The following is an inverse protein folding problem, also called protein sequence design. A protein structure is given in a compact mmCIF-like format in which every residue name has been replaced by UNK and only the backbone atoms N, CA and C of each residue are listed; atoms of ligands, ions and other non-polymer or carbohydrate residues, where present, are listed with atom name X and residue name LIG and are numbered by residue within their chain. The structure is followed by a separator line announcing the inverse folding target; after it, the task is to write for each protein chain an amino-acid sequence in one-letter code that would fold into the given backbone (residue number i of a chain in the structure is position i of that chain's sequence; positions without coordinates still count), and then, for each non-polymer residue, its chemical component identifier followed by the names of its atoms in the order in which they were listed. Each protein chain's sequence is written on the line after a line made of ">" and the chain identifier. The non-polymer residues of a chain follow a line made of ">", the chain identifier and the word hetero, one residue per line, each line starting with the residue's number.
data_IF_101220317079
#
_entry.id   IF_101220317079
#
_cell.length_a   1.000
_cell.length_b   1.000
_cell.length_c   1.000
_cell.angle_alpha   90.00
_cell.angle_beta   90.00
_cell.angle_gamma   90.00
#
_symmetry.space_group_name_H-M   'P 1'
#
loop_
_entity.id
_entity.type
_entity.pdbx_description
1 polymer ?
#
# COMPACT_ATOMS: atom_id res chain seq x y z
N UNK A 1 -15.62 -10.18 -6.35
CA UNK A 1 -16.58 -9.16 -5.71
C UNK A 1 -16.50 -8.08 -6.98
N UNK A 2 -16.64 -7.94 -7.68
CA UNK A 2 -16.64 -6.11 -8.51
C UNK A 2 -16.99 -4.99 -7.40
N UNK A 3 -16.02 -4.62 -6.61
CA UNK A 3 -16.25 -3.36 -5.40
C UNK A 3 -16.40 -2.23 -6.09
N UNK A 4 -16.20 -1.67 -7.31
CA UNK A 4 -16.39 -0.55 -8.25
C UNK A 4 -18.13 -0.73 -8.47
N UNK A 5 -18.51 -1.71 -9.34
CA UNK A 5 -19.54 -1.78 -9.70
C UNK A 5 -20.76 -1.63 -8.45
N UNK A 6 -20.18 -2.48 -7.73
CA UNK A 6 -21.10 -2.45 -5.77
C UNK A 6 -20.85 -0.80 -5.11
N UNK A 7 -19.64 -0.11 -5.59
CA UNK A 7 -19.62 0.96 -5.17
C UNK A 7 -20.76 2.04 -5.58
N UNK A 8 -20.91 1.89 -7.30
CA UNK A 8 -21.47 2.79 -7.94
C UNK A 8 -23.09 2.54 -7.73
N UNK A 9 -23.58 1.12 -7.19
CA UNK A 9 -24.88 0.77 -6.83
C UNK A 9 -25.59 1.60 -5.61
N UNK A 10 -24.39 2.16 -4.83
CA UNK A 10 -24.63 2.18 -3.19
C UNK A 10 -24.39 3.71 -3.29
N UNK A 11 -23.48 4.59 -4.46
CA UNK A 11 -22.87 5.76 -3.84
C UNK A 11 -23.50 6.53 -5.21
N UNK A 12 -24.68 7.04 -5.10
CA UNK A 12 -25.57 8.27 -5.91
C UNK A 12 -24.40 9.13 -6.63
N UNK A 13 -23.72 9.69 -5.92
CA UNK A 13 -22.55 10.55 -6.56
C UNK A 13 -21.53 10.56 -7.47
N UNK A 14 -21.28 10.94 -8.52
CA UNK A 14 -19.88 10.41 -9.16
C UNK A 14 -18.65 10.35 -8.43
N UNK A 15 -17.86 9.33 -8.23
CA UNK A 15 -16.43 9.46 -7.58
C UNK A 15 -15.46 9.38 -8.64
N UNK A 16 -14.17 9.22 -7.62
CA UNK A 16 -12.85 9.17 -8.44
C UNK A 16 -12.07 8.36 -7.02
N UNK A 17 -11.42 7.68 -8.10
CA UNK A 17 -10.26 7.01 -7.14
C UNK A 17 -8.89 6.83 -7.48
N UNK A 18 -7.47 7.44 -6.40
CA UNK A 18 -6.63 7.36 -6.78
C UNK A 18 -6.10 5.52 -6.07
N UNK A 19 -5.77 5.14 -7.30
CA UNK A 19 -4.62 3.59 -7.16
C UNK A 19 -3.51 3.72 -6.94
N UNK A 20 -3.13 3.66 -5.74
CA UNK A 20 -1.09 3.51 -5.71
C UNK A 20 -1.14 2.19 -5.93
N UNK A 21 0.14 2.12 -6.86
CA UNK A 21 0.14 0.85 -7.22
C UNK A 21 2.34 0.66 -6.70
N UNK A 22 2.85 -0.60 -6.19
CA UNK A 22 3.88 -0.59 -5.39
C UNK A 22 4.72 -2.01 -5.70
N UNK A 23 5.52 -2.22 -6.30
CA UNK A 23 5.95 -3.17 -6.43
C UNK A 23 5.79 -4.18 -5.44
N UNK A 24 5.76 -5.33 -6.00
CA UNK A 24 4.92 -6.71 -4.94
C UNK A 24 5.88 -7.16 -4.31
N UNK A 25 7.50 -7.43 -4.48
CA UNK A 25 8.20 -7.44 -3.09
C UNK A 25 8.38 -6.77 -2.16
N UNK A 26 8.40 -5.36 -2.44
CA UNK A 26 8.60 -4.31 -1.63
C UNK A 26 7.30 -4.38 -0.71
N UNK A 27 5.81 -4.71 -1.05
CA UNK A 27 5.01 -5.13 0.29
C UNK A 27 5.13 -6.20 0.79
N UNK A 28 5.55 -7.44 0.01
CA UNK A 28 5.82 -8.47 0.81
C UNK A 28 6.54 -8.24 2.04
N UNK A 29 7.82 -7.55 1.06
CA UNK A 29 8.60 -7.47 2.60
C UNK A 29 8.30 -6.45 3.43
N UNK A 30 7.36 -5.74 3.73
CA UNK A 30 6.81 -4.70 4.33
C UNK A 30 5.78 -5.84 5.48
N UNK A 31 5.19 -6.45 5.00
CA UNK A 31 4.38 -7.72 5.57
C UNK A 31 5.59 -8.41 6.64
N UNK A 32 6.56 -8.95 5.72
CA UNK A 32 7.40 -9.58 6.56
C UNK A 32 8.08 -8.89 7.93
N UNK A 33 8.39 -7.63 7.66
CA UNK A 33 9.00 -7.19 8.38
C UNK A 33 7.52 -6.83 9.78
N UNK A 34 6.56 -6.33 9.25
CA UNK A 34 5.36 -6.42 10.26
C UNK A 34 5.17 -7.72 11.31
N UNK A 35 4.62 -8.66 10.79
CA UNK A 35 4.86 -10.03 11.44
C UNK A 35 6.34 -10.75 12.10
N UNK A 36 7.27 -9.97 11.65
CA UNK A 36 8.75 -10.45 12.47
C UNK A 36 8.67 -9.11 13.93
N UNK A 37 8.01 -8.37 13.69
CA UNK A 37 8.60 -6.93 14.61
C UNK A 37 6.98 -7.18 15.67
N UNK A 38 6.35 -7.79 15.32
CA UNK A 38 4.74 -7.82 15.71
C UNK A 38 4.48 -9.07 16.18
N UNK A 39 4.97 -9.78 17.17
CA UNK A 39 4.55 -11.25 17.85
C UNK A 39 3.00 -11.49 17.70
N UNK A 40 1.98 -10.76 17.66
CA UNK A 40 0.36 -10.94 17.65
C UNK A 40 -0.33 -10.58 16.29
N UNK A 41 1.27 -10.56 15.43
CA UNK A 41 0.39 -10.28 13.59
C UNK A 41 -0.41 -11.52 13.54
N UNK A 42 -1.41 -11.40 12.93
CA UNK A 42 -2.12 -12.49 11.73
C UNK A 42 -1.43 -12.96 11.51
N UNK A 43 -0.46 -13.32 11.27
CA UNK A 43 0.40 -14.46 10.32
C UNK A 43 0.91 -15.20 11.44
N UNK A 44 1.23 -14.76 12.42
CA UNK A 44 1.74 -15.77 13.92
C UNK A 44 0.72 -16.26 14.37
N UNK A 45 -0.68 -16.03 14.84
CA UNK A 45 -1.59 -17.07 14.82
C UNK A 45 -1.99 -17.93 14.72
N UNK A 46 -1.06 -18.34 13.58
CA UNK A 46 -1.32 -19.42 12.94
C UNK A 46 -0.46 -20.41 13.02
N UNK A 47 -0.12 -21.86 12.83
CA UNK A 47 1.01 -22.47 13.13
C UNK A 47 1.29 -22.51 12.46
N UNK A 48 2.37 -21.96 11.73
CA UNK A 48 2.88 -21.89 10.70
C UNK A 48 4.41 -21.83 10.61
N UNK A 49 5.37 -22.66 9.71
CA UNK A 49 6.64 -22.59 10.63
C UNK A 49 7.66 -21.86 9.94
N UNK A 50 7.37 -21.48 8.92
CA UNK A 50 8.55 -20.90 8.19
C UNK A 50 7.63 -19.12 7.71
N UNK A 51 8.66 -18.38 6.75
CA UNK A 51 8.10 -17.38 6.22
C UNK A 51 7.33 -17.58 4.83
N UNK A 52 7.92 -18.78 4.06
CA UNK A 52 7.37 -19.36 2.83
C UNK A 52 5.55 -18.81 3.12
N UNK A 53 5.47 -20.12 4.21
CA UNK A 53 3.91 -20.77 4.57
C UNK A 53 3.73 -19.51 4.93
N UNK A 54 3.85 -18.33 5.87
CA UNK A 54 3.15 -16.67 6.25
C UNK A 54 3.34 -16.31 4.52
N UNK A 55 4.03 -15.94 3.94
CA UNK A 55 3.64 -14.98 2.90
C UNK A 55 3.10 -15.79 1.71
N UNK A 56 2.92 -17.35 1.87
CA UNK A 56 2.00 -18.24 1.01
C UNK A 56 0.49 -17.76 1.45
N UNK A 57 0.31 -17.59 2.93
CA UNK A 57 -0.82 -17.13 3.30
C UNK A 57 -1.13 -15.96 2.89
N UNK A 58 -0.33 -15.03 3.18
CA UNK A 58 -0.82 -13.75 2.58
C UNK A 58 -1.12 -13.33 0.89
N UNK A 59 -0.58 -13.98 0.27
CA UNK A 59 -0.62 -14.41 -0.94
C UNK A 59 -1.95 -14.90 -1.75
N UNK A 60 -2.67 -16.21 -1.31
CA UNK A 60 -3.69 -17.18 -1.00
C UNK A 60 -4.85 -16.31 -1.22
N UNK A 61 -5.66 -16.93 -2.32
CA UNK A 61 -6.96 -16.19 -2.60
C UNK A 61 -7.69 -15.85 -1.72
N UNK A 62 -7.88 -15.77 -0.41
CA UNK A 62 -8.20 -15.00 0.39
C UNK A 62 -7.17 -14.23 1.50
N UNK A 63 -6.12 -14.32 1.10
CA UNK A 63 -4.98 -13.52 1.72
C UNK A 63 -5.41 -11.85 1.43
N UNK A 64 -4.85 -11.00 2.31
CA UNK A 64 -5.27 -9.58 2.48
C UNK A 64 -4.35 -8.93 0.43
N UNK A 65 -3.17 -9.22 0.22
CA UNK A 65 -2.42 -8.99 -0.53
C UNK A 65 -2.84 -9.59 -1.94
N UNK A 66 -3.54 -10.59 -2.38
CA UNK A 66 -4.10 -11.47 -3.09
C UNK A 66 -5.29 -10.44 -3.70
N UNK A 67 -6.14 -10.25 -2.25
CA UNK A 67 -6.77 -9.17 -2.57
C UNK A 67 -7.29 -8.29 -3.23
N UNK A 68 -5.71 -7.23 -3.09
CA UNK A 68 -5.42 -6.29 -3.22
C UNK A 68 -5.30 -6.46 -4.75
N UNK A 69 -4.46 -7.06 -5.17
CA UNK A 69 -4.15 -7.16 -6.33
C UNK A 69 -5.69 -8.02 -7.40
N UNK A 70 -6.10 -8.20 -7.04
CA UNK A 70 -7.66 -8.63 -7.62
C UNK A 70 -8.40 -7.19 -7.71
N UNK A 71 -8.39 -6.29 -6.73
CA UNK A 71 -9.25 -4.84 -6.46
C UNK A 71 -8.07 -4.05 -7.79
N UNK A 72 -7.24 -4.33 -7.79
CA UNK A 72 -6.41 -3.39 -8.66
C UNK A 72 -6.78 -3.57 -9.95
N UNK A 73 -6.25 -5.19 -10.43
CA UNK A 73 -6.71 -5.63 -11.87
C UNK A 73 -8.65 -5.15 -12.42
N UNK A 74 -9.32 -4.93 -11.39
CA UNK A 74 -10.69 -4.97 -11.42
C UNK A 74 -10.46 -3.21 -11.52
N UNK A 75 -10.07 -2.24 -11.07
CA UNK A 75 -9.42 -0.82 -11.27
C UNK A 75 -9.26 -0.68 -12.64
N UNK A 76 -8.41 -1.56 -13.78
CA UNK A 76 -8.24 -1.56 -14.90
C UNK A 76 -9.31 -1.54 -16.10
N UNK A 77 -10.31 -2.24 -15.52
CA UNK A 77 -11.46 -1.47 -16.22
C UNK A 77 -12.35 -0.34 -16.14
N UNK A 78 -12.05 0.29 -14.98
CA UNK A 78 -12.99 1.64 -14.86
C UNK A 78 -11.80 2.90 -14.82
N UNK A 79 -11.08 3.57 -16.13
CA UNK A 79 -10.24 4.23 -16.29
C UNK A 79 -10.98 5.34 -16.27
N UNK A 80 -11.86 5.57 -16.56
CA UNK A 80 -12.52 7.15 -16.13
C UNK A 80 -12.57 7.26 -14.68
N UNK A 81 -12.62 6.45 -13.59
CA UNK A 81 -13.26 6.82 -12.39
C UNK A 81 -11.69 6.34 -11.54
N UNK A 82 -10.95 5.71 -12.12
CA UNK A 82 -9.39 5.18 -11.60
C UNK A 82 -8.26 5.62 -12.21
N UNK A 83 -7.27 6.69 -11.11
CA UNK A 83 -6.12 6.96 -11.81
C UNK A 83 -4.99 6.30 -10.92
N UNK A 84 -4.19 5.85 -11.96
CA UNK A 84 -2.80 5.24 -10.98
C UNK A 84 -1.83 5.50 -10.90
N UNK A 85 -1.19 5.81 -9.97
CA UNK A 85 -0.01 6.39 -9.54
C UNK A 85 0.87 5.10 -8.66
N UNK A 86 2.26 5.17 -9.96
CA UNK A 86 3.19 4.51 -8.97
C UNK A 86 4.17 4.77 -8.34
N UNK A 87 4.38 4.48 -6.59
CA UNK A 87 4.80 4.86 -5.46
C UNK A 87 6.59 5.20 -6.02
N UNK A 88 7.07 4.53 -6.48
CA UNK A 88 8.54 5.17 -7.14
C UNK A 88 8.13 6.50 -7.94
N UNK A 89 7.26 6.66 -8.42
CA UNK A 89 6.87 7.75 -9.10
C UNK A 89 6.49 8.75 -8.16
N UNK A 90 5.67 8.61 -7.59
CA UNK A 90 5.53 9.51 -6.08
C UNK A 90 6.40 10.23 -5.61
N UNK A 91 7.26 9.52 -4.82
CA UNK A 91 8.37 9.67 -4.10
C UNK A 91 9.57 10.23 -5.05
N UNK A 92 10.18 9.74 -6.63
CA UNK A 92 11.00 10.76 -7.19
C UNK A 92 10.48 12.16 -7.43
N UNK A 93 8.89 12.40 -7.95
CA UNK A 93 8.50 13.04 -8.22
C UNK A 93 7.55 13.57 -7.71
N UNK A 94 7.11 13.97 -6.32
CA UNK A 94 5.86 14.33 -5.63
C UNK A 94 4.76 15.28 -6.23
N UNK A 95 5.56 16.42 -6.51
CA UNK A 95 4.63 17.85 -6.61
C UNK A 95 4.04 17.34 -8.13
N UNK A 96 5.04 16.56 -9.50
CA UNK A 96 4.28 16.41 -10.31
C UNK A 96 3.37 15.29 -10.56
N UNK A 97 3.40 14.30 -9.59
CA UNK A 97 1.93 13.62 -9.56
C UNK A 97 0.71 13.61 -8.60
N UNK A 98 0.97 14.44 -7.77
CA UNK A 98 0.26 15.54 -7.02
C UNK A 98 -0.77 16.44 -8.04
N UNK A 99 -0.15 17.24 -8.90
CA UNK A 99 -0.55 18.02 -9.79
C UNK A 99 -1.58 17.22 -10.67
N UNK A 100 -1.01 15.98 -11.32
CA UNK A 100 -1.82 14.79 -11.84
C UNK A 100 -2.89 14.27 -11.38
N UNK A 101 -3.02 14.06 -9.62
CA UNK A 101 -4.08 13.51 -9.14
C UNK A 101 -4.84 14.76 -8.97
N UNK A 102 -4.67 15.69 -8.49
CA UNK A 102 -5.69 17.28 -8.44
C UNK A 102 -6.24 17.40 -10.50
N UNK A 103 -5.40 17.65 -10.97
CA UNK A 103 -5.95 17.58 -12.20
C UNK A 103 -6.79 16.52 -12.42
N UNK A 104 -7.08 14.91 -12.71
CA UNK A 104 -7.33 13.84 -12.72
C UNK A 104 -8.86 14.33 -11.56
N UNK A 105 -8.67 14.55 -10.19
CA UNK A 105 -9.63 14.55 -9.65
C UNK A 105 -10.70 16.32 -9.99
N UNK A 106 -10.17 17.29 -10.61
CA UNK A 106 -11.06 18.40 -11.27
C UNK A 106 -10.87 19.09 -10.37
N UNK A 107 -9.73 18.91 -9.37
CA UNK A 107 -9.65 20.44 -7.91
C UNK A 107 -8.30 21.11 -8.78
N UNK A 108 -8.81 22.63 -7.67
CA UNK A 108 -7.31 23.26 -8.08
C UNK A 108 -5.91 22.71 -7.05
N UNK A 109 -5.32 22.89 -7.62
CA UNK A 109 -3.74 22.49 -7.45
C UNK A 109 -3.48 23.04 -6.03
N UNK A 110 -3.04 21.98 -4.80
CA UNK A 110 -3.01 22.75 -3.52
C UNK A 110 -1.61 22.42 -3.58
N UNK A 111 -1.02 23.67 -2.94
CA UNK A 111 0.56 23.75 -2.63
C UNK A 111 0.97 22.51 -1.03
N UNK A 112 1.90 21.58 -1.70
CA UNK A 112 2.60 20.87 -0.65
C UNK A 112 3.49 21.00 -0.47
N UNK A 113 3.91 20.93 1.02
CA UNK A 113 5.55 20.54 1.25
C UNK A 113 6.01 19.13 1.34
N UNK A 114 7.12 19.06 0.15
CA UNK A 114 7.73 17.46 0.56
C UNK A 114 8.68 17.46 0.84
N UNK A 115 9.45 18.71 1.56
CA UNK A 115 10.64 18.24 1.67
C UNK A 115 10.98 18.25 3.11
N UNK A 116 9.92 18.57 3.96
CA UNK A 116 9.75 18.89 5.71
C UNK A 116 8.20 18.13 5.79
N UNK A 117 8.16 17.28 5.95
CA UNK A 117 7.07 16.66 6.23
C UNK A 117 7.62 16.28 7.98
N UNK A 118 6.54 17.09 9.07
CA UNK A 118 6.43 16.51 10.06
C UNK A 118 5.32 16.16 10.68
N UNK A 119 6.02 14.65 11.39
CA UNK A 119 5.10 13.98 11.91
C UNK A 119 3.74 15.35 12.41
N UNK A 120 2.67 14.61 12.25
CA UNK A 120 1.10 15.04 12.53
C UNK A 120 0.94 14.80 13.89
N UNK A 121 0.35 15.79 14.72
CA UNK A 121 -0.12 15.93 16.32
C UNK A 121 -1.60 16.15 15.96
N UNK A 122 -2.40 14.81 15.92
CA UNK A 122 -3.79 15.06 16.45
C UNK A 122 -4.12 15.05 17.87
N UNK A 123 -4.63 16.21 18.12
CA UNK A 123 -5.17 16.48 19.77
C UNK A 123 -3.61 16.55 20.59
N UNK A 124 -2.63 16.98 20.07
CA UNK A 124 -1.46 16.86 20.84
C UNK A 124 -0.87 15.00 21.18
N UNK A 125 -1.54 14.48 20.58
CA UNK A 125 -1.34 13.22 20.37
C UNK A 125 -0.50 12.56 19.07
N UNK A 126 0.70 12.16 18.87
CA UNK A 126 1.32 11.46 17.88
C UNK A 126 0.72 10.62 17.41
N UNK A 127 0.76 10.03 16.43
CA UNK A 127 0.21 8.94 15.14
C UNK A 127 1.31 8.01 15.89
N UNK A 128 0.22 6.67 16.12
CA UNK A 128 1.11 5.46 16.89
C UNK A 128 -0.03 4.22 16.78
N UNK A 129 0.28 3.57 15.65
CA UNK A 129 -0.37 2.59 15.14
C UNK A 129 -0.67 1.38 16.53
N UNK A 130 0.31 1.06 17.14
CA UNK A 130 0.18 0.75 18.78
C UNK A 130 -0.96 0.39 19.10
N UNK A 131 -2.02 1.36 19.34
CA UNK A 131 -3.25 1.85 19.84
C UNK A 131 -4.06 0.75 19.29
N UNK A 132 -4.06 0.50 18.06
CA UNK A 132 -5.09 -0.51 17.08
C UNK A 132 -3.93 -1.67 17.01
N UNK A 133 -2.96 -1.84 17.64
CA UNK A 133 -2.28 -3.63 18.04
C UNK A 133 -1.02 -3.72 17.01
N UNK A 134 -0.78 -2.74 16.37
CA UNK A 134 0.13 -3.27 15.60
C UNK A 134 1.12 -1.69 14.98
N UNK A 135 2.40 -2.21 15.02
CA UNK A 135 3.63 -1.13 14.50
C UNK A 135 3.66 -1.32 13.07
N UNK A 136 2.53 -0.62 12.37
CA UNK A 136 2.96 -1.15 10.63
C UNK A 136 3.10 0.06 9.95
N UNK A 137 3.03 1.29 10.35
CA UNK A 137 3.38 2.93 10.05
C UNK A 137 4.02 3.66 10.86
N UNK A 138 5.37 3.85 11.01
CA UNK A 138 6.12 4.52 10.82
C UNK A 138 6.05 5.90 10.32
N UNK A 139 5.61 6.90 10.79
CA UNK A 139 5.83 8.37 10.25
C UNK A 139 7.27 9.11 10.01
N UNK A 140 7.72 9.25 8.71
CA UNK A 140 9.33 9.98 9.10
C UNK A 140 9.38 11.50 8.71
N UNK A 141 9.90 12.06 9.42
CA UNK A 141 10.15 13.24 9.29
C UNK A 141 10.94 13.40 8.63
N UNK A 142 10.97 14.58 7.55
CA UNK A 142 11.97 15.89 6.57
C UNK A 142 11.34 15.12 5.50
N UNK A 143 12.01 15.00 4.43
CA UNK A 143 12.28 15.03 2.62
C UNK A 143 11.25 13.85 2.65
N UNK A 144 10.60 13.47 1.22
CA UNK A 144 9.61 12.61 1.07
C UNK A 144 10.71 11.68 0.02
N UNK A 145 11.10 10.37 0.28
CA UNK A 145 12.06 9.64 0.12
C UNK A 145 12.02 8.03 0.01
N UNK A 146 12.43 7.21 -1.23
CA UNK A 146 12.41 5.51 -0.91
C UNK A 146 12.92 5.37 0.10
N UNK A 147 12.53 4.33 0.86
CA UNK A 147 13.12 3.69 2.56
C UNK A 147 13.13 2.13 1.92
N UNK A 148 14.51 2.37 1.81
CA UNK A 148 14.98 1.00 1.40
C UNK A 148 14.40 -0.39 2.57
N UNK A 149 14.03 -1.25 2.53
CA UNK A 149 13.14 -2.35 3.47
C UNK A 149 14.35 -3.91 3.67
N UNK A 150 15.40 -4.02 4.52
CA UNK A 150 16.12 -5.24 4.25
C UNK A 150 15.21 -6.27 4.46
N UNK A 151 14.11 -6.24 4.62
CA UNK A 151 13.45 -7.68 4.35
C UNK A 151 13.43 -8.27 2.84
N UNK A 152 13.12 -7.56 2.34
CA UNK A 152 13.06 -7.56 0.95
C UNK A 152 13.95 -8.42 0.36
N UNK A 153 15.64 -8.90 1.20
CA UNK A 153 16.27 -9.60 0.64
C UNK A 153 16.37 -11.20 1.49
N UNK A 154 15.54 -10.85 2.22
CA UNK A 154 14.84 -12.54 3.14
C UNK A 154 13.34 -13.00 2.58
N UNK A 155 13.36 -12.67 2.01
CA UNK A 155 12.13 -13.34 1.19
C UNK A 155 12.46 -14.41 0.31
N UNK A 156 11.50 -15.78 0.73
CA UNK A 156 12.10 -16.57 0.10
C UNK A 156 12.18 -17.06 -1.51
N UNK A 157 13.04 -17.54 -1.89
CA UNK A 157 13.40 -17.88 -2.91
C UNK A 157 12.30 -18.40 -4.09
N UNK A 158 11.52 -19.14 -3.51
CA UNK A 158 10.02 -20.00 -4.05
C UNK A 158 9.07 -18.86 -4.28
N UNK A 159 9.09 -18.00 -3.64
CA UNK A 159 8.08 -16.61 -3.07
C UNK A 159 8.64 -15.94 -4.56
N UNK A 160 9.72 -15.66 -4.59
CA UNK A 160 10.68 -14.46 -5.91
C UNK A 160 10.00 -15.35 -7.07
N UNK A 161 10.19 -17.03 -7.34
CA UNK A 161 10.18 -17.11 -8.65
C UNK A 161 8.59 -17.30 -8.91
N UNK A 162 7.59 -17.28 -7.43
CA UNK A 162 6.42 -17.53 -7.89
C UNK A 162 5.55 -16.41 -8.19
N UNK A 163 6.11 -15.02 -7.72
CA UNK A 163 5.79 -13.75 -7.68
C UNK A 163 6.22 -12.54 -8.10
N UNK A 164 7.54 -12.88 -8.54
CA UNK A 164 8.75 -12.01 -9.13
C UNK A 164 8.58 -11.69 -10.70
N UNK A 165 7.47 -11.88 -11.23
CA UNK A 165 7.21 -11.15 -12.27
C UNK A 165 6.00 -10.51 -12.31
N UNK A 166 5.36 -10.45 -11.73
CA UNK A 166 4.33 -9.82 -11.05
C UNK A 166 4.75 -7.97 -10.76
N UNK A 167 4.39 -6.95 -11.84
CA UNK A 167 4.83 -5.48 -11.99
C UNK A 167 3.70 -4.83 -12.34
N UNK A 168 3.83 -3.40 -12.08
CA UNK A 168 2.99 -2.44 -11.94
C UNK A 168 3.37 -1.21 -13.16
#
# INVERSE_FOLDING_TARGET
>A
IDNFALVKKHYKQPFKCVVLLRDLMDVLASYMQWYTENPDAFPNRYNLKNDEEKLSMIMNKNGAVAKDLEAIKNAFNYPSICHFVKYDDLVAQPEQEFRKIYEFMGEPYFYHTFNNLNQVKINGLSYDDRIVGSNMHKLFDGPIRKVYNPYIEKIPERIRQKYGHIRF
#
